data_IF_618418663770
#
_entry.id   IF_618418663770
#
_cell.length_a   1.000
_cell.length_b   1.000
_cell.length_c   1.000
_cell.angle_alpha   90.00
_cell.angle_beta   90.00
_cell.angle_gamma   90.00
#
_symmetry.space_group_name_H-M   'P 1'
#
loop_
_entity.id
_entity.type
_entity.pdbx_description
1 polymer ?
#
# COMPACT_ATOMS: atom_id res chain seq x y z
N UNK A 1 -7.89 -8.15 16.81
CA UNK A 1 -6.84 -6.90 16.32
C UNK A 1 -8.01 -6.22 14.92
N UNK A 2 -7.65 -5.12 14.29
CA UNK A 2 -7.94 -4.21 13.54
C UNK A 2 -7.23 -4.54 12.00
N UNK A 3 -8.23 -4.83 10.95
CA UNK A 3 -7.94 -4.91 9.40
C UNK A 3 -8.44 -3.50 9.00
N UNK A 4 -7.45 -3.01 7.82
CA UNK A 4 -8.18 -1.98 7.07
C UNK A 4 -8.71 -2.21 6.15
N UNK A 5 -10.13 -2.30 5.76
CA UNK A 5 -10.97 -2.60 4.65
C UNK A 5 -11.05 -1.23 3.90
N UNK A 6 -11.19 -0.42 3.82
CA UNK A 6 -11.17 0.94 3.08
C UNK A 6 -9.91 1.90 3.13
N UNK A 7 -10.23 2.98 2.85
CA UNK A 7 -8.90 4.38 3.07
C UNK A 7 -9.33 4.29 4.47
N UNK A 8 -10.73 4.59 4.78
CA UNK A 8 -10.92 5.14 6.28
C UNK A 8 -11.65 3.81 7.48
N UNK A 9 -12.18 2.80 6.77
CA UNK A 9 -12.58 1.73 7.39
C UNK A 9 -11.78 0.69 8.13
N UNK A 10 -11.85 0.29 9.32
CA UNK A 10 -11.39 -0.81 9.85
C UNK A 10 -12.30 -1.69 10.47
N UNK A 11 -11.74 -3.22 10.66
CA UNK A 11 -12.73 -4.28 11.24
C UNK A 11 -12.05 -4.48 12.02
N UNK A 12 -12.64 -4.92 12.98
CA UNK A 12 -11.97 -6.09 14.17
C UNK A 12 -12.05 -7.47 13.99
N UNK A 13 -10.86 -7.97 14.14
CA UNK A 13 -11.18 -9.56 13.53
C UNK A 13 -10.21 -10.40 15.08
N UNK A 14 -11.16 -11.11 15.55
CA UNK A 14 -10.83 -12.31 16.70
C UNK A 14 -10.68 -13.70 16.13
N UNK A 15 -9.56 -14.37 16.35
CA UNK A 15 -9.52 -15.63 16.33
C UNK A 15 -8.15 -16.27 17.35
N UNK A 16 -8.40 -17.60 17.81
CA UNK A 16 -7.42 -17.83 18.41
C UNK A 16 -6.24 -18.60 17.88
N UNK A 17 -6.37 -18.39 16.53
CA UNK A 17 -4.81 -19.54 15.71
C UNK A 17 -4.71 -18.33 14.67
N UNK A 18 -4.68 -16.81 14.40
CA UNK A 18 -4.42 -16.02 13.95
C UNK A 18 -2.90 -15.49 14.19
N UNK A 19 -2.29 -15.89 12.73
CA UNK A 19 -1.13 -14.71 12.55
C UNK A 19 -0.72 -13.70 12.26
N UNK A 20 -1.08 -13.09 13.72
CA UNK A 20 -1.39 -11.37 13.08
C UNK A 20 -0.70 -10.81 12.27
N UNK A 21 0.73 -11.39 12.23
CA UNK A 21 1.74 -10.63 11.80
C UNK A 21 1.87 -10.59 10.74
N UNK A 22 1.56 -11.87 10.15
CA UNK A 22 1.41 -12.38 8.46
C UNK A 22 -0.03 -11.29 7.91
N UNK A 23 -1.20 -11.22 8.86
CA UNK A 23 -2.44 -10.33 8.73
C UNK A 23 -1.65 -9.16 8.61
N UNK A 24 -1.22 -8.62 9.17
CA UNK A 24 -0.36 -7.25 9.48
C UNK A 24 0.43 -6.65 8.26
N UNK A 25 1.45 -7.69 8.21
CA UNK A 25 2.33 -7.53 7.16
C UNK A 25 1.78 -7.14 5.65
N UNK A 26 0.66 -8.25 5.33
CA UNK A 26 0.32 -8.08 4.21
C UNK A 26 -1.18 -6.77 4.03
N UNK A 27 -1.10 -6.34 5.22
CA UNK A 27 -2.17 -5.04 5.05
C UNK A 27 -1.37 -3.68 4.81
N UNK A 28 0.01 -3.90 5.45
CA UNK A 28 0.82 -2.54 5.42
C UNK A 28 1.49 -3.07 3.37
N UNK A 29 1.86 -4.30 2.85
CA UNK A 29 2.39 -4.57 1.73
C UNK A 29 1.29 -3.75 0.77
N UNK A 30 -0.01 -4.23 0.67
CA UNK A 30 -1.21 -3.33 0.25
C UNK A 30 -1.21 -2.16 0.18
N UNK A 31 -1.49 -1.63 1.10
CA UNK A 31 -1.28 0.01 1.02
C UNK A 31 -0.25 0.17 0.63
N UNK A 32 1.18 0.03 0.62
CA UNK A 32 2.14 0.22 -0.23
C UNK A 32 2.11 -0.02 -1.94
N UNK A 33 0.97 -0.48 -2.36
CA UNK A 33 1.11 -1.58 -3.71
C UNK A 33 -0.75 -0.17 -3.63
N UNK A 34 -0.97 0.46 -2.92
CA UNK A 34 -2.31 1.58 -3.20
C UNK A 34 -1.49 2.88 -3.65
N UNK A 35 -0.45 3.02 -2.74
CA UNK A 35 0.19 4.54 -2.85
C UNK A 35 1.86 4.81 -3.10
N UNK A 36 2.20 3.88 -3.81
CA UNK A 36 3.29 3.26 -4.41
C UNK A 36 3.70 4.89 -5.15
N UNK A 37 3.26 5.38 -5.96
CA UNK A 37 3.43 6.28 -6.64
C UNK A 37 3.56 8.03 -5.65
N UNK A 38 3.10 7.58 -4.70
CA UNK A 38 3.27 8.80 -3.79
C UNK A 38 3.81 8.51 -3.02
N UNK A 39 4.78 7.28 -1.96
CA UNK A 39 5.30 6.74 -1.57
C UNK A 39 6.64 7.26 -1.84
N UNK A 40 7.43 7.71 -1.12
CA UNK A 40 9.25 7.88 -0.92
C UNK A 40 9.60 6.64 -1.71
N UNK A 41 10.30 7.06 -3.20
CA UNK A 41 11.46 5.56 -3.06
C UNK A 41 12.53 6.05 -2.84
N UNK A 42 13.55 5.22 -2.34
CA UNK A 42 14.83 5.29 -1.69
C UNK A 42 15.73 5.91 -2.62
N UNK A 43 15.82 7.28 -1.63
CA UNK A 43 17.43 8.10 -2.55
C UNK A 43 18.24 7.44 -2.75
N UNK A 44 18.35 6.43 -3.94
CA UNK A 44 19.11 5.67 -4.55
C UNK A 44 20.70 6.53 -4.81
N UNK A 45 21.80 6.18 -4.05
CA UNK A 45 22.79 7.07 -4.44
C UNK A 45 23.10 7.33 -6.08
N UNK A 46 22.54 7.93 -6.59
CA UNK A 46 22.44 7.59 -8.38
C UNK A 46 23.65 9.16 -8.49
N UNK A 47 25.13 8.62 -9.21
CA UNK A 47 26.19 9.43 -9.12
C UNK A 47 25.85 10.29 -10.15
N UNK A 48 24.85 10.18 -10.92
CA UNK A 48 24.31 10.81 -11.95
C UNK A 48 22.59 10.45 -12.53
N UNK A 49 21.55 10.75 -12.46
CA UNK A 49 20.19 10.99 -12.29
C UNK A 49 18.98 12.04 -11.60
N UNK A 50 17.96 12.30 -12.67
CA UNK A 50 16.98 13.27 -11.75
C UNK A 50 16.82 12.61 -10.10
N UNK A 51 16.81 13.86 -9.12
CA UNK A 51 16.89 13.35 -7.90
C UNK A 51 15.71 12.57 -7.48
N UNK A 52 15.63 11.58 -7.15
CA UNK A 52 14.96 10.77 -6.50
C UNK A 52 13.30 11.93 -6.27
N UNK A 53 11.89 11.12 -6.66
CA UNK A 53 10.44 11.49 -6.88
C UNK A 53 10.22 12.24 -5.19
N UNK A 54 9.56 13.34 -5.60
CA UNK A 54 9.17 14.24 -4.32
C UNK A 54 8.25 13.02 -3.20
N UNK A 55 9.00 13.40 -2.05
CA UNK A 55 7.90 12.49 -0.89
C UNK A 55 6.94 13.07 -0.62
N UNK A 56 5.64 12.27 -0.77
CA UNK A 56 4.38 12.60 -0.17
C UNK A 56 4.75 12.39 1.51
N UNK A 57 4.56 13.75 2.48
CA UNK A 57 4.43 13.21 3.75
C UNK A 57 3.45 12.66 4.33
N UNK A 58 2.48 13.58 3.78
CA UNK A 58 0.66 13.19 4.31
C UNK A 58 0.86 11.43 3.78
N UNK A 59 1.41 10.58 2.87
CA UNK A 59 1.06 9.40 2.61
C UNK A 59 2.24 8.55 3.41
N UNK A 60 3.30 8.74 3.53
CA UNK A 60 4.36 8.60 4.73
C UNK A 60 3.75 8.34 6.04
N UNK A 61 3.16 9.54 6.62
CA UNK A 61 2.69 9.84 7.60
C UNK A 61 1.27 8.80 8.09
N UNK A 62 0.74 8.63 6.92
CA UNK A 62 -0.70 7.49 6.93
C UNK A 62 -0.16 5.82 7.19
N UNK A 63 1.30 5.64 6.28
CA UNK A 63 1.88 4.80 6.37
C UNK A 63 1.90 4.19 7.58
N UNK A 64 2.76 5.22 8.69
CA UNK A 64 3.31 5.11 10.12
C UNK A 64 2.09 4.95 10.76
N UNK A 65 1.10 5.62 10.62
CA UNK A 65 -0.09 5.70 11.36
C UNK A 65 -0.77 4.11 11.45
N UNK A 66 -1.00 3.59 10.14
CA UNK A 66 -1.38 2.27 9.88
C UNK A 66 -0.25 1.30 10.26
N UNK A 67 1.11 1.18 10.44
CA UNK A 67 1.64 0.65 10.85
C UNK A 67 2.01 0.51 12.80
N UNK A 68 1.44 1.46 12.65
CA UNK A 68 1.66 1.46 14.85
C UNK A 68 -0.08 0.75 15.12
N UNK A 69 -1.32 1.64 14.42
CA UNK A 69 -2.22 0.86 14.26
C UNK A 69 -2.01 -0.59 14.46
N UNK A 70 -1.57 -1.52 13.47
CA UNK A 70 -1.72 -2.85 13.55
C UNK A 70 -0.51 -3.46 14.87
N UNK A 71 0.41 -2.19 15.57
CA UNK A 71 1.32 -2.91 16.15
C UNK A 71 2.62 -3.02 16.38
N UNK A 72 3.10 -2.56 14.65
CA UNK A 72 4.36 -2.28 14.44
C UNK A 72 5.19 -1.14 15.07
N UNK A 73 6.19 -1.61 15.99
CA UNK A 73 6.64 -0.40 17.21
C UNK A 73 8.03 -0.46 16.57
N UNK A 74 8.60 0.91 16.14
CA UNK A 74 9.95 1.01 15.77
C UNK A 74 10.39 2.43 16.14
N UNK A 75 11.44 3.36 16.36
CA UNK A 75 11.71 4.69 16.56
C UNK A 75 11.63 5.09 15.30
N UNK A 76 11.76 4.64 14.42
CA UNK A 76 11.87 5.03 12.70
C UNK A 76 10.05 5.43 12.84
N UNK A 77 8.62 4.60 13.25
CA UNK A 77 7.66 4.97 13.37
C UNK A 77 7.24 5.63 14.30
N UNK A 78 7.50 6.13 15.46
CA UNK A 78 7.46 7.08 16.29
C UNK A 78 7.91 8.40 15.91
N UNK A 79 9.15 8.48 15.12
CA UNK A 79 9.65 10.03 14.87
C UNK A 79 8.38 10.13 13.46
N UNK A 80 8.31 9.32 12.44
CA UNK A 80 7.27 9.93 11.58
C UNK A 80 5.86 10.62 12.37
N UNK A 81 5.28 9.62 13.35
CA UNK A 81 4.21 10.40 14.30
C UNK A 81 3.87 11.38 14.73
N UNK A 82 5.27 11.63 15.53
CA UNK A 82 5.71 12.93 15.97
C UNK A 82 5.76 14.20 15.00
N UNK A 83 5.36 13.97 13.71
CA UNK A 83 5.66 15.29 12.50
C UNK A 83 4.38 15.48 12.25
N UNK A 84 4.50 16.50 11.86
CA UNK A 84 3.01 16.87 11.34
C UNK A 84 3.16 16.83 10.09
N UNK A 85 2.57 15.96 9.27
CA UNK A 85 2.53 16.08 7.55
C UNK A 85 2.21 17.50 6.99
N UNK A 86 1.35 18.32 7.66
CA UNK A 86 0.64 19.17 6.99
C UNK A 86 1.99 20.63 7.36
N UNK A 87 2.86 20.56 8.51
CA UNK A 87 3.66 21.42 8.79
C UNK A 87 5.28 21.20 7.96
N UNK A 88 5.25 19.81 7.71
CA UNK A 88 6.54 19.43 6.92
C UNK A 88 6.29 19.80 5.45
N UNK A 89 4.69 19.95 4.86
CA UNK A 89 4.46 20.19 3.60
C UNK A 89 4.57 21.95 3.40
N UNK A 90 3.81 22.55 4.26
CA UNK A 90 3.91 23.93 4.52
C UNK A 90 5.39 24.28 4.68
N UNK A 91 6.69 23.87 5.43
CA UNK A 91 7.43 24.26 5.54
C UNK A 91 8.46 23.75 4.23
N UNK A 92 8.33 22.90 3.11
CA UNK A 92 8.92 22.44 1.62
C UNK A 92 7.75 23.80 1.15
N UNK A 93 6.90 24.00 0.93
CA UNK A 93 5.96 24.69 -0.06
C UNK A 93 6.68 26.33 0.29
N UNK A 94 6.71 27.08 1.69
CA UNK A 94 7.35 28.27 1.50
C UNK A 94 9.44 28.36 0.92
N UNK A 95 9.71 26.67 1.18
CA UNK A 95 11.31 26.90 0.49
C UNK A 95 11.26 26.89 -0.76
N UNK A 96 10.41 25.98 -1.34
CA UNK A 96 10.31 25.55 -2.70
C UNK A 96 9.55 26.54 -3.40
N UNK A 97 8.51 27.76 -3.45
CA UNK A 97 7.63 28.63 -4.05
C UNK A 97 8.93 30.05 -4.28
N UNK A 98 9.87 30.21 -3.48
CA UNK A 98 10.43 31.11 -4.16
C UNK A 98 11.52 30.67 -3.22
N UNK A 99 13.10 31.45 -4.53
CA UNK A 99 13.96 31.15 -3.99
C UNK A 99 14.41 32.06 -2.80
N UNK A 100 15.62 31.04 -2.64
CA UNK A 100 15.88 30.83 -1.28
C UNK A 100 17.19 31.97 -1.21
N UNK A 101 17.73 32.22 -2.37
CA UNK A 101 18.42 33.51 -2.94
C UNK A 101 18.60 34.79 -2.90
N UNK A 102 17.11 34.91 -2.86
CA UNK A 102 16.20 36.41 -3.16
C UNK A 102 15.43 36.50 -1.69
N UNK A 103 14.47 35.29 -1.34
CA UNK A 103 13.33 35.63 -0.53
C UNK A 103 13.88 35.01 1.00
N UNK A 104 14.21 35.85 1.66
CA UNK A 104 14.16 35.32 3.06
C UNK A 104 12.88 36.07 4.15
N UNK A 105 12.42 34.73 4.74
CA UNK A 105 11.17 34.59 5.70
C UNK A 105 11.92 35.63 6.82
N UNK A 106 11.30 36.48 8.07
CA UNK A 106 12.32 36.55 9.23
C UNK A 106 11.90 35.85 10.09
N UNK A 107 10.45 35.32 10.11
CA UNK A 107 10.17 33.88 10.89
C UNK A 107 9.61 32.62 10.10
N UNK A 108 10.47 32.01 9.55
CA UNK A 108 9.54 30.94 9.42
C UNK A 108 9.11 29.92 9.93
N UNK A 109 9.06 30.07 10.74
CA UNK A 109 8.08 28.97 11.93
C UNK A 109 6.86 29.48 12.29
N UNK A 110 6.96 31.07 11.78
CA UNK A 110 5.75 31.62 12.33
C UNK A 110 4.81 31.55 10.92
N UNK A 111 5.23 31.84 9.76
CA UNK A 111 5.12 31.41 8.52
C UNK A 111 4.47 30.17 8.24
N UNK A 112 5.41 29.23 8.41
CA UNK A 112 5.07 27.61 8.55
C UNK A 112 3.61 27.64 9.41
N UNK A 113 3.68 28.04 10.94
CA UNK A 113 2.44 28.06 11.36
C UNK A 113 1.17 28.57 10.91
N UNK A 114 1.54 29.62 10.46
CA UNK A 114 0.18 29.97 9.54
C UNK A 114 -0.48 29.45 8.20
N UNK A 115 0.80 28.93 7.74
CA UNK A 115 0.63 28.09 6.43
C UNK A 115 -0.60 26.98 6.61
N UNK A 116 0.12 26.11 7.63
CA UNK A 116 -0.58 24.75 8.35
C UNK A 116 -1.80 24.89 8.86
N UNK A 117 -1.84 25.91 9.28
CA UNK A 117 -3.30 26.43 10.27
C UNK A 117 -4.43 26.89 8.80
N UNK A 118 -4.03 27.19 7.87
CA UNK A 118 -4.56 27.80 6.24
C UNK A 118 -5.28 26.48 6.00
N UNK A 119 -4.03 25.34 5.94
CA UNK A 119 -4.86 23.74 5.18
C UNK A 119 -5.63 23.27 6.32
N UNK A 120 -5.76 23.55 7.54
CA UNK A 120 -6.56 22.29 8.49
C UNK A 120 -7.75 23.59 8.59
N UNK A 121 -7.91 24.68 8.32
CA UNK A 121 -9.72 25.17 7.93
C UNK A 121 -10.14 24.78 6.61
N UNK A 122 -9.38 23.71 5.77
CA UNK A 122 -9.87 23.02 4.46
C UNK A 122 -11.29 22.26 5.23
N UNK A 123 -12.53 22.49 4.43
CA UNK A 123 -13.40 21.72 4.51
C UNK A 123 -13.37 20.44 3.33
N UNK A 124 -13.86 18.97 3.52
CA UNK A 124 -14.08 18.18 3.00
C UNK A 124 -15.36 18.22 1.83
N UNK A 125 -14.73 17.80 0.73
CA UNK A 125 -15.96 17.85 -0.56
C UNK A 125 -16.77 17.01 -0.15
N UNK A 126 -18.26 16.99 -0.09
CA UNK A 126 -19.22 15.95 -0.21
C UNK A 126 -19.15 14.93 -1.47
N UNK A 127 -18.75 13.56 -1.32
CA UNK A 127 -18.87 12.79 -2.23
C UNK A 127 -19.66 12.63 -3.11
N UNK A 128 -20.08 13.40 -4.42
CA UNK A 128 -21.02 13.81 -5.02
C UNK A 128 -20.60 14.58 -6.22
N UNK A 129 -20.51 13.85 -7.52
CA UNK A 129 -20.49 14.79 -8.87
C UNK A 129 -18.53 14.54 -9.41
N UNK A 130 -17.73 13.34 -9.04
CA UNK A 130 -16.79 13.16 -10.12
C UNK A 130 -17.87 13.33 -11.33
N UNK A 131 -17.44 14.06 -12.62
CA UNK A 131 -18.20 14.17 -13.25
C UNK A 131 -17.23 13.16 -14.33
N UNK A 132 -16.96 12.36 -14.86
CA UNK A 132 -16.45 11.41 -15.44
C UNK A 132 -16.01 12.19 -17.10
N UNK A 133 -14.73 12.41 -16.72
CA UNK A 133 -14.12 13.35 -18.44
C UNK A 133 -13.19 12.42 -18.63
N UNK A 134 -13.76 11.57 -20.24
CA UNK A 134 -12.75 11.31 -20.92
C UNK A 134 -12.76 9.96 -21.40
N UNK A 135 -13.59 9.07 -22.12
CA UNK A 135 -13.13 8.04 -23.19
C UNK A 135 -12.04 8.35 -23.90
N UNK A 136 -10.43 8.05 -22.58
CA UNK A 136 -9.46 7.88 -23.92
C UNK A 136 -9.52 6.91 -24.56
N UNK A 137 -9.13 6.58 -25.91
CA UNK A 137 -9.33 5.41 -26.59
C UNK A 137 -8.42 4.90 -25.63
N UNK A 138 -9.21 3.71 -25.73
CA UNK A 138 -7.75 2.39 -25.31
C UNK A 138 -6.53 2.02 -26.16
N UNK A 139 -5.39 2.49 -25.58
CA UNK A 139 -4.07 1.95 -26.22
C UNK A 139 -3.77 1.11 -25.58
N UNK A 140 -3.66 -0.30 -26.07
CA UNK A 140 -3.03 -1.78 -25.45
C UNK A 140 -2.12 -1.15 -24.68
N UNK A 141 -2.23 -1.76 -23.63
CA UNK A 141 -0.74 -1.10 -22.14
C UNK A 141 0.60 -2.05 -23.11
N UNK A 142 1.39 -1.22 -22.98
CA UNK A 142 2.78 -1.87 -23.43
C UNK A 142 2.96 -2.62 -22.36
N UNK A 143 3.15 -3.57 -22.35
CA UNK A 143 3.50 -4.75 -21.36
C UNK A 143 4.61 -4.75 -20.45
N UNK A 144 5.06 -4.23 -19.65
CA UNK A 144 6.03 -3.70 -18.54
C UNK A 144 5.29 -3.37 -17.15
N UNK A 145 6.22 -3.92 -16.33
CA UNK A 145 5.64 -4.44 -15.17
C UNK A 145 5.20 -3.01 -13.88
N UNK A 146 4.79 -2.24 -14.43
CA UNK A 146 4.12 -0.93 -13.66
C UNK A 146 3.06 -0.97 -14.10
N UNK A 147 2.25 -0.87 -12.80
CA UNK A 147 0.74 -0.94 -13.15
C UNK A 147 0.28 0.51 -14.11
N UNK A 148 -0.33 0.46 -15.11
CA UNK A 148 -0.92 1.50 -16.03
C UNK A 148 -1.36 2.38 -14.96
N UNK A 149 -1.10 4.27 -14.98
CA UNK A 149 -1.82 4.63 -14.25
C UNK A 149 -3.23 4.88 -14.18
N UNK A 150 -3.69 5.05 -14.89
CA UNK A 150 -5.34 5.03 -14.98
C UNK A 150 -5.96 3.41 -14.53
N UNK A 151 -5.26 2.25 -14.63
CA UNK A 151 -5.77 1.23 -14.09
C UNK A 151 -5.35 1.15 -12.47
N UNK A 152 -4.43 1.43 -12.28
CA UNK A 152 -3.74 1.67 -10.81
C UNK A 152 -5.35 2.69 -9.56
N UNK A 153 -5.71 3.69 -10.55
CA UNK A 153 -6.67 4.98 -10.13
C UNK A 153 -7.59 4.02 -9.82
N UNK A 154 -8.55 2.81 -10.98
CA UNK A 154 -9.71 2.68 -10.99
C UNK A 154 -9.50 1.27 -10.00
N UNK A 155 -8.13 0.38 -9.74
CA UNK A 155 -8.25 -0.68 -9.20
C UNK A 155 -7.81 -0.29 -7.56
N UNK A 156 -7.18 0.61 -7.03
CA UNK A 156 -6.77 1.10 -5.40
C UNK A 156 -8.05 1.05 -4.47
N UNK A 157 -9.10 1.26 -4.90
CA UNK A 157 -10.80 0.76 -3.63
C UNK A 157 -10.74 -0.89 -3.74
N UNK A 158 -10.27 -1.44 -4.77
CA UNK A 158 -10.30 -2.94 -4.05
C UNK A 158 -8.95 -3.44 -3.68
N UNK A 159 -7.89 -2.73 -3.64
CA UNK A 159 -6.77 -3.48 -2.75
C UNK A 159 -6.75 -3.51 -1.60
N UNK A 160 -7.60 -3.96 -1.10
CA UNK A 160 -8.06 -3.85 0.69
C UNK A 160 -8.15 -5.51 0.71
N UNK A 161 -7.21 -6.09 1.91
CA UNK A 161 -6.97 -7.31 2.19
C UNK A 161 -8.47 -8.34 1.73
N UNK A 162 -9.80 -8.02 2.17
CA UNK A 162 -11.45 -8.31 1.95
C UNK A 162 -11.66 -8.42 0.81
N UNK A 163 -11.01 -7.41 -0.10
CA UNK A 163 -11.61 -7.55 -1.77
C UNK A 163 -10.61 -8.40 -1.99
N UNK A 164 -9.51 -8.11 -1.93
CA UNK A 164 -8.54 -8.89 -2.76
C UNK A 164 -8.98 -10.51 -2.70
N UNK A 165 -9.29 -11.22 -1.46
CA UNK A 165 -9.83 -12.70 -1.23
C UNK A 165 -11.09 -12.62 -1.18
N UNK A 166 -12.42 -12.13 -1.35
CA UNK A 166 -13.40 -12.02 -2.27
C UNK A 166 -13.71 -13.02 -3.18
N UNK A 167 -14.50 -13.53 -3.55
CA UNK A 167 -14.81 -14.12 -4.55
C UNK A 167 -15.31 -13.39 -5.60
N UNK A 168 -14.28 -13.74 -7.09
CA UNK A 168 -14.54 -12.50 -8.36
C UNK A 168 -14.30 -13.23 -9.62
N UNK A 169 -15.75 -12.67 -10.13
CA UNK A 169 -16.25 -13.59 -11.43
C UNK A 169 -15.15 -13.22 -12.51
N UNK A 170 -14.71 -14.25 -12.80
CA UNK A 170 -13.94 -14.24 -13.66
C UNK A 170 -14.42 -13.87 -15.36
N UNK A 171 -13.77 -12.50 -15.54
CA UNK A 171 -14.73 -12.02 -17.00
C UNK A 171 -13.22 -13.08 -18.11
N UNK A 172 -14.00 -12.78 -19.60
CA UNK A 172 -13.28 -13.09 -20.77
C UNK A 172 -12.08 -12.44 -21.00
N UNK A 173 -11.74 -11.62 -20.37
CA UNK A 173 -10.69 -10.60 -20.49
C UNK A 173 -9.69 -10.59 -19.20
N UNK A 174 -7.97 -10.21 -19.23
CA UNK A 174 -7.42 -10.22 -18.15
C UNK A 174 -7.43 -8.63 -17.87
N UNK A 175 -7.80 -8.55 -16.79
CA UNK A 175 -7.95 -6.67 -16.29
C UNK A 175 -6.43 -6.87 -15.31
N UNK A 176 -6.21 -5.36 -14.84
CA UNK A 176 -5.08 -4.54 -14.20
C UNK A 176 -5.51 -5.01 -13.19
N UNK A 177 -6.99 -4.89 -12.35
CA UNK A 177 -6.79 -5.97 -10.99
C UNK A 177 -6.52 -7.28 -10.85
N UNK A 178 -6.94 -8.24 -11.71
CA UNK A 178 -6.53 -9.60 -11.78
C UNK A 178 -5.10 -9.66 -11.63
N UNK A 179 -4.17 -8.61 -12.72
CA UNK A 179 -2.79 -8.60 -12.78
C UNK A 179 -2.18 -8.31 -10.94
N UNK A 180 -2.82 -7.24 -10.40
CA UNK A 180 -2.26 -7.06 -9.09
C UNK A 180 -2.63 -7.73 -7.76
N UNK A 181 -3.82 -8.61 -8.30
CA UNK A 181 -4.18 -9.46 -7.01
C UNK A 181 -3.57 -10.78 -7.65
N UNK A 182 -3.35 -11.29 -8.71
CA UNK A 182 -2.48 -12.40 -9.12
C UNK A 182 -0.52 -12.06 -8.46
N UNK A 183 -0.12 -11.04 -8.41
CA UNK A 183 1.54 -10.60 -8.18
C UNK A 183 0.94 -10.73 -6.00
N UNK A 184 -0.09 -10.31 -5.74
CA UNK A 184 0.07 -10.02 -4.44
C UNK A 184 -0.33 -11.71 -3.84
N UNK A 185 -1.06 -13.06 -4.47
CA UNK A 185 -0.83 -14.37 -4.36
C UNK A 185 0.39 -15.03 -4.85
N UNK A 186 1.44 -14.55 -5.44
CA UNK A 186 2.49 -15.14 -5.95
C UNK A 186 3.35 -14.62 -4.65
N UNK A 187 3.44 -13.51 -3.81
CA UNK A 187 3.91 -13.70 -2.62
C UNK A 187 3.44 -13.67 -1.65
N UNK A 188 2.34 -13.84 -1.36
CA UNK A 188 1.80 -14.08 -0.38
C UNK A 188 0.67 -15.47 -0.18
N UNK A 189 0.27 -16.11 -1.70
CA UNK A 189 -0.73 -17.42 -1.63
C UNK A 189 -1.78 -16.58 -1.14
N UNK A 190 -2.57 -17.70 -1.26
CA UNK A 190 -4.37 -17.16 -0.77
C UNK A 190 -4.71 -17.48 0.14
N UNK A 191 -4.15 -18.44 1.04
CA UNK A 191 -4.71 -18.45 2.37
C UNK A 191 -4.42 -17.28 3.68
N UNK A 192 -4.99 -16.92 4.06
CA UNK A 192 -4.89 -15.52 5.45
C UNK A 192 -4.90 -16.91 6.26
N UNK A 193 -4.60 -16.38 7.80
CA UNK A 193 -5.04 -17.03 8.70
C UNK A 193 -6.06 -16.26 9.58
N UNK A 194 -6.66 -15.56 8.86
CA UNK A 194 -8.25 -14.55 8.98
C UNK A 194 -9.34 -15.85 8.12
N UNK A 195 -10.35 -15.87 8.70
CA UNK A 195 -11.23 -16.75 7.93
C UNK A 195 -12.00 -15.27 7.16
N UNK A 196 -11.98 -15.16 5.85
CA UNK A 196 -12.47 -14.24 5.12
C UNK A 196 -13.92 -14.04 5.35
N UNK A 197 -15.07 -14.74 5.48
CA UNK A 197 -16.13 -14.75 6.12
C UNK A 197 -16.34 -14.10 7.70
N UNK A 198 -15.19 -13.83 8.27
CA UNK A 198 -15.64 -13.09 9.40
C UNK A 198 -15.18 -11.93 8.77
N UNK A 199 -14.29 -11.91 7.81
CA UNK A 199 -14.08 -10.24 7.01
C UNK A 199 -15.45 -9.75 6.24
N UNK A 200 -16.43 -10.18 5.98
CA UNK A 200 -17.22 -10.20 4.50
C UNK A 200 -18.67 -10.15 5.59
N UNK A 201 -18.67 -10.87 6.71
CA UNK A 201 -20.00 -11.29 7.71
C UNK A 201 -20.10 -9.83 8.62
N UNK A 202 -20.83 -9.18 8.29
CA UNK A 202 -21.89 -8.47 8.63
C UNK A 202 -22.14 -7.36 8.29
N UNK A 203 -23.65 -7.19 7.95
CA UNK A 203 -24.07 -5.83 7.17
C UNK A 203 -23.73 -4.41 7.61
N UNK A 204 -23.96 -3.20 6.52
CA UNK A 204 -23.84 -2.05 7.17
C UNK A 204 -24.60 -2.09 8.35
N UNK A 205 -24.06 -1.28 9.63
CA UNK A 205 -24.64 -0.51 10.70
C UNK A 205 -25.02 0.93 10.28
N UNK A 206 -26.26 0.95 9.58
CA UNK A 206 -26.56 2.64 9.71
C UNK A 206 -26.73 3.11 10.41
N UNK A 207 -26.28 4.16 10.24
CA UNK A 207 -25.99 5.66 11.40
C UNK A 207 -27.26 6.09 11.43
N UNK A 208 -28.02 5.78 11.97
CA UNK A 208 -29.26 6.60 12.71
C UNK A 208 -29.51 7.76 13.30
N UNK A 209 -30.08 8.82 13.02
CA UNK A 209 -29.84 10.03 14.20
C UNK A 209 -30.28 9.74 15.21
N UNK A 210 -29.80 10.12 16.54
CA UNK A 210 -30.08 10.92 17.70
C UNK A 210 -31.38 11.15 18.52
N UNK A 211 -30.83 10.46 19.69
CA UNK A 211 -31.64 11.25 20.48
C UNK A 211 -31.68 10.40 22.06
N UNK A 212 -31.57 11.10 23.22
CA UNK A 212 -30.66 11.03 23.97
C UNK A 212 -30.83 10.26 25.96
N UNK A 213 -29.55 9.90 26.65
CA UNK A 213 -29.59 9.16 27.95
C UNK A 213 -30.87 9.83 28.91
N UNK A 214 -30.74 8.67 29.71
CA UNK A 214 -30.69 9.50 31.28
C UNK A 214 -29.94 7.44 31.67
N UNK A 215 -28.95 7.63 32.71
CA UNK A 215 -28.24 6.97 33.57
C UNK A 215 -28.64 6.94 34.61
N UNK A 216 -28.13 6.50 35.38
CA UNK A 216 -26.39 5.64 35.87
C UNK A 216 -26.64 4.38 37.07
N UNK A 217 -25.76 3.25 36.24
CA UNK A 217 -24.98 2.84 38.00
C UNK A 217 -24.19 1.60 37.56
N UNK A 218 -23.55 2.09 39.20
CA UNK A 218 -21.87 1.39 39.00
C UNK A 218 -21.50 0.17 38.86
N UNK A 219 -20.56 0.04 38.48
CA UNK A 219 -19.51 -1.07 39.13
C UNK A 219 -17.69 -1.54 38.62
N UNK A 220 -16.98 -1.31 39.33
CA UNK A 220 -16.11 -1.17 39.25
C UNK A 220 -15.46 -2.78 38.88
N UNK A 221 -14.37 -2.97 37.62
CA UNK A 221 -14.04 -4.20 37.32
C UNK A 221 -12.57 -3.73 36.57
N UNK A 222 -11.03 -4.06 36.66
CA UNK A 222 -9.98 -3.66 36.69
C UNK A 222 -9.73 -4.16 35.45
N UNK A 223 -8.78 -2.93 34.65
CA UNK A 223 -8.10 -3.11 33.38
C UNK A 223 -6.84 -4.16 33.72
N UNK A 224 -6.72 -5.07 32.66
CA UNK A 224 -4.97 -5.63 32.37
C UNK A 224 -4.60 -5.21 31.61
N UNK A 225 -3.22 -5.04 32.53
CA UNK A 225 -2.08 -3.67 31.32
C UNK A 225 -1.62 -5.08 29.99
N UNK A 226 -1.07 -4.10 29.10
CA UNK A 226 -1.10 -4.78 27.91
C UNK A 226 0.28 -5.62 28.33
N UNK A 227 0.31 -6.61 27.77
CA UNK A 227 1.75 -7.73 28.07
C UNK A 227 2.88 -6.95 26.71
N UNK A 228 3.98 -6.99 27.12
CA UNK A 228 5.07 -6.46 26.01
C UNK A 228 5.01 -7.76 25.19
N UNK A 229 4.67 -7.69 24.13
CA UNK A 229 5.46 -8.45 22.59
C UNK A 229 7.07 -8.48 22.41
N UNK A 230 7.46 -9.05 23.23
CA UNK A 230 8.92 -9.24 22.88
C UNK A 230 9.12 -10.18 21.69
N UNK A 231 9.41 -9.12 20.77
CA UNK A 231 9.70 -10.02 18.99
C UNK A 231 10.96 -10.90 19.09
N UNK A 232 10.19 -12.28 19.09
CA UNK A 232 11.70 -13.19 19.05
C UNK A 232 12.35 -13.12 17.43
N UNK A 233 13.43 -12.23 17.11
CA UNK A 233 14.38 -11.79 16.25
C UNK A 233 15.00 -12.62 15.11
N UNK A 234 15.24 -14.45 15.88
CA UNK A 234 15.57 -15.37 15.45
C UNK A 234 15.01 -15.93 14.55
N UNK A 235 13.27 -16.35 14.82
CA UNK A 235 12.46 -16.57 13.70
C UNK A 235 12.35 -15.83 12.50
N UNK A 236 12.41 -14.54 12.52
CA UNK A 236 12.05 -13.69 11.72
C UNK A 236 13.63 -14.02 10.55
N UNK A 237 14.32 -14.01 11.03
CA UNK A 237 15.64 -14.21 10.15
C UNK A 237 15.59 -15.20 9.42
N UNK A 238 15.26 -16.76 10.27
CA UNK A 238 15.16 -18.11 9.25
C UNK A 238 14.24 -18.14 8.11
N UNK A 239 13.12 -16.95 8.41
CA UNK A 239 11.73 -17.12 7.52
C UNK A 239 12.67 -16.40 6.20
N UNK A 240 13.22 -15.21 6.75
CA UNK A 240 14.05 -14.61 5.61
C UNK A 240 15.03 -14.94 4.84
N UNK A 241 15.78 -15.59 5.03
CA UNK A 241 16.96 -16.64 4.54
C UNK A 241 15.99 -17.83 3.60
N UNK A 242 14.91 -18.46 4.39
CA UNK A 242 14.23 -19.45 3.65
C UNK A 242 13.84 -18.71 2.25
N UNK A 243 13.38 -17.56 2.05
CA UNK A 243 12.51 -16.97 1.48
C UNK A 243 13.49 -16.22 0.24
N UNK A 244 14.87 -16.09 0.83
CA UNK A 244 15.77 -15.69 -0.05
C UNK A 244 16.01 -17.13 -1.07
N UNK A 245 16.51 -17.96 -0.39
CA UNK A 245 16.54 -19.29 -0.63
C UNK A 245 15.50 -19.93 -2.03
N UNK A 246 14.33 -19.65 -1.52
CA UNK A 246 12.91 -20.23 -2.82
C UNK A 246 12.90 -19.26 -4.08
N UNK A 247 13.50 -18.00 -3.88
CA UNK A 247 13.78 -17.12 -5.12
C UNK A 247 15.28 -17.20 -5.71
N UNK A 248 16.51 -17.60 -5.28
CA UNK A 248 17.53 -17.90 -6.08
C UNK A 248 17.02 -19.41 -6.50
N UNK A 249 16.47 -20.28 -5.87
CA UNK A 249 16.64 -21.97 -6.52
C UNK A 249 14.99 -21.52 -7.69
N UNK A 250 14.35 -20.73 -7.94
CA UNK A 250 13.28 -20.14 -9.16
C UNK A 250 14.07 -18.90 -10.17
N UNK A 251 14.82 -18.40 -9.64
CA UNK A 251 15.94 -17.47 -10.64
C UNK A 251 17.21 -18.44 -11.58
N UNK A 252 17.15 -19.58 -10.96
CA UNK A 252 18.08 -20.55 -11.49
C UNK A 252 17.53 -21.18 -12.47
N UNK A 253 16.06 -21.37 -11.99
CA UNK A 253 15.03 -22.71 -12.67
C UNK A 253 15.13 -21.56 -14.15
N UNK A 254 14.71 -20.31 -13.82
CA UNK A 254 14.37 -19.48 -15.02
C UNK A 254 15.57 -19.06 -15.67
N UNK A 255 16.80 -19.28 -15.47
CA UNK A 255 18.20 -19.00 -16.03
C UNK A 255 18.64 -21.02 -17.13
N UNK A 256 18.17 -21.98 -16.41
CA UNK A 256 18.56 -23.21 -17.29
C UNK A 256 17.23 -23.47 -18.27
N UNK A 257 15.96 -22.40 -18.03
CA UNK A 257 14.99 -22.28 -19.03
C UNK A 257 15.31 -21.27 -20.34
N UNK A 258 16.05 -20.46 -20.38
CA UNK A 258 16.88 -19.42 -20.78
C UNK A 258 17.78 -19.65 -21.84
N UNK A 259 18.68 -20.58 -20.96
CA UNK A 259 20.03 -20.97 -21.69
C UNK A 259 19.92 -22.43 -22.53
N UNK A 260 18.08 -23.04 -22.30
CA UNK A 260 18.02 -23.65 -23.24
C UNK A 260 17.38 -23.61 -24.88
N UNK A 261 17.33 -21.84 -25.40
CA UNK A 261 17.27 -21.65 -26.51
C UNK A 261 18.40 -20.69 -26.88
N UNK A 262 19.15 -21.53 -27.75
CA UNK A 262 20.49 -21.26 -28.08
C UNK A 262 20.49 -21.86 -29.90
N UNK A 263 20.53 -21.17 -30.96
CA UNK A 263 20.27 -21.16 -32.14
C UNK A 263 20.18 -22.48 -32.88
N UNK A 264 19.18 -22.38 -33.90
CA UNK A 264 19.19 -23.70 -35.12
C UNK A 264 19.57 -22.94 -36.05
N UNK A 265 20.90 -22.92 -36.24
CA UNK A 265 21.79 -22.58 -37.46
C UNK A 265 21.25 -23.63 -39.01
N UNK A 266 21.58 -22.19 -40.21
CA UNK A 266 20.94 -22.83 -41.22
C UNK A 266 21.68 -23.46 -41.71
N UNK A 267 21.20 -24.12 -43.07
CA UNK A 267 21.77 -24.95 -44.42
C UNK A 267 21.40 -26.55 -44.83
N UNK A 268 21.20 -26.44 -45.62
CA UNK A 268 21.92 -26.38 -47.23
C UNK A 268 20.26 -26.66 -47.65
N UNK A 269 20.43 -26.31 -49.46
CA UNK A 269 19.71 -25.91 -50.75
C UNK A 269 20.16 -27.05 -51.56
N UNK A 270 19.41 -28.17 -51.95
CA UNK A 270 19.17 -28.34 -53.58
C UNK A 270 17.76 -29.37 -53.79
N UNK A 271 17.86 -29.85 -55.23
CA UNK A 271 17.12 -28.94 -56.37
C UNK A 271 15.99 -29.83 -56.81
N UNK A 272 15.16 -29.08 -57.28
CA UNK A 272 14.03 -29.16 -57.82
C UNK A 272 13.57 -30.19 -59.01
N UNK A 273 12.76 -31.50 -58.63
CA UNK A 273 12.45 -31.83 -60.19
C UNK A 273 10.58 -31.77 -60.04
N UNK A 274 10.10 -31.83 -61.17
CA UNK A 274 8.37 -32.06 -61.57
C UNK A 274 8.45 -33.11 -61.31
N UNK A 275 7.36 -34.35 -61.41
CA UNK A 275 6.13 -34.18 -61.96
C UNK A 275 5.15 -33.82 -61.20
#
# INVERSE_FOLDING_TARGET
>A
MTVQTSSSSFRSVSGSDIDWFDVAYRVLWLYALREYLEMPAEPKKKLAGPRSGQVNEKVLFEFASLAHKLGFRSERIQDLLQRDPDREIARRLLLTARKSDRFRYHDLERCVTGVTELMKSAQAIRDGDDTDEGEDQVRSPNRRGIPNLPGQARDKPYLFLDKLHADVACGPTLTSLFIQRSTYFAFFGKQISVDAVDVNSMHEEQATTDQPRPGPEQSAGGHPRPELMIVDEDHQQDRLENLRRTADEREARLEQLTKGKGPTGKHSAAPKRCI
#
